data_IF_416652640048
#
_entry.id   IF_416652640048
#
_cell.length_a   1.000
_cell.length_b   1.000
_cell.length_c   1.000
_cell.angle_alpha   90.00
_cell.angle_beta   90.00
_cell.angle_gamma   90.00
#
_symmetry.space_group_name_H-M   'P 1'
#
loop_
_entity.id
_entity.type
_entity.pdbx_description
1 polymer ?
#
# COMPACT_ATOMS: atom_id res chain seq x y z
N UNK A 1 7.99 0.05 -14.36
CA UNK A 1 7.46 -0.97 -15.08
C UNK A 1 6.17 -1.19 -14.12
N UNK A 2 4.97 -1.44 -14.34
CA UNK A 2 3.82 -1.97 -13.39
C UNK A 2 3.55 -3.07 -13.53
N UNK A 3 3.76 -3.91 -12.37
CA UNK A 3 3.35 -5.65 -11.57
C UNK A 3 2.34 -5.47 -11.12
N UNK A 4 1.15 -6.36 -11.25
CA UNK A 4 0.36 -6.92 -10.87
C UNK A 4 -0.07 -7.85 -10.73
N UNK A 5 -1.15 -8.23 -10.15
CA UNK A 5 -1.65 -9.78 -9.84
C UNK A 5 -3.35 -9.79 -10.14
N UNK A 6 -3.49 -10.63 -11.12
CA UNK A 6 -5.14 -11.03 -11.82
C UNK A 6 -5.74 -12.02 -11.39
N UNK A 7 -7.15 -12.06 -11.39
CA UNK A 7 -7.96 -13.40 -11.46
C UNK A 7 -8.68 -13.05 -12.65
N UNK A 8 -8.63 -14.16 -13.50
CA UNK A 8 -8.92 -13.95 -14.77
C UNK A 8 -9.71 -15.55 -15.18
N UNK A 9 -10.75 -15.65 -15.85
CA UNK A 9 -11.53 -16.91 -15.75
C UNK A 9 -10.62 -18.29 -15.72
N UNK A 10 -9.37 -18.24 -16.07
CA UNK A 10 -8.85 -19.38 -16.12
C UNK A 10 -7.80 -19.90 -14.67
N UNK A 11 -8.42 -18.97 -13.88
CA UNK A 11 -7.02 -18.55 -12.53
C UNK A 11 -6.63 -17.38 -12.03
N UNK A 12 -5.61 -17.23 -11.31
CA UNK A 12 -4.60 -16.22 -10.78
C UNK A 12 -2.91 -16.45 -11.16
N UNK A 13 -2.88 -15.28 -12.10
CA UNK A 13 -1.37 -15.04 -12.42
C UNK A 13 -0.84 -13.34 -11.80
N UNK A 14 0.50 -13.44 -11.95
CA UNK A 14 1.18 -11.95 -12.30
C UNK A 14 1.34 -11.69 -13.63
N UNK A 15 0.91 -10.24 -13.52
CA UNK A 15 1.21 -9.67 -15.01
C UNK A 15 1.62 -8.21 -15.01
N UNK A 16 2.41 -7.73 -15.99
CA UNK A 16 2.75 -6.73 -16.73
C UNK A 16 1.76 -6.02 -16.82
N UNK A 17 1.21 -4.74 -16.48
CA UNK A 17 -0.07 -3.80 -16.57
C UNK A 17 0.61 -2.65 -17.68
N UNK A 18 0.32 -3.19 -19.10
CA UNK A 18 0.91 -2.55 -19.52
C UNK A 18 -0.36 -0.95 -20.33
N UNK A 19 0.32 -0.10 -21.22
CA UNK A 19 -0.42 1.35 -21.18
C UNK A 19 0.05 2.30 -21.09
N UNK A 20 -0.50 3.31 -21.02
CA UNK A 20 -0.15 4.83 -20.94
C UNK A 20 -0.39 5.06 -19.68
N UNK A 21 0.30 5.83 -18.65
CA UNK A 21 0.47 6.05 -17.15
C UNK A 21 -0.58 6.73 -17.08
N UNK A 22 -1.17 7.17 -17.53
CA UNK A 22 -2.44 7.87 -16.96
C UNK A 22 -3.97 7.48 -17.44
N UNK A 23 -3.56 6.69 -18.29
CA UNK A 23 -4.91 5.49 -19.08
C UNK A 23 -5.68 5.33 -18.19
N UNK A 24 -7.35 4.96 -18.85
CA UNK A 24 -8.34 4.80 -17.92
C UNK A 24 -8.32 3.35 -18.18
N UNK A 25 -8.51 2.56 -16.82
CA UNK A 25 -8.87 1.29 -16.78
C UNK A 25 -8.89 0.48 -18.28
N UNK A 26 -9.69 0.75 -18.62
CA UNK A 26 -10.19 0.20 -19.60
C UNK A 26 -9.13 0.31 -21.05
N UNK A 27 -8.07 0.71 -20.82
CA UNK A 27 -7.26 1.06 -22.13
C UNK A 27 -5.85 0.60 -21.79
N UNK A 28 -6.17 0.07 -20.11
CA UNK A 28 -4.62 -1.29 -20.06
C UNK A 28 -5.05 -2.38 -20.38
N UNK A 29 -3.85 -3.22 -20.57
CA UNK A 29 -3.50 -4.65 -20.57
C UNK A 29 -2.59 -5.10 -19.55
N UNK A 30 -3.57 -6.19 -18.57
CA UNK A 30 -2.67 -7.25 -18.34
C UNK A 30 -1.69 -8.16 -18.75
N UNK A 31 -0.48 -8.07 -18.90
CA UNK A 31 0.23 -9.43 -19.92
C UNK A 31 0.63 -10.12 -19.10
N UNK A 32 0.37 -11.52 -19.20
CA UNK A 32 0.58 -12.74 -17.69
C UNK A 32 2.22 -12.95 -17.73
N UNK A 33 2.62 -13.05 -16.69
CA UNK A 33 4.37 -13.49 -16.82
C UNK A 33 4.42 -14.51 -15.78
N UNK A 34 5.02 -16.32 -16.28
CA UNK A 34 5.38 -16.71 -15.50
C UNK A 34 6.09 -16.63 -14.18
N UNK A 35 6.01 -17.64 -13.16
CA UNK A 35 6.75 -17.11 -11.69
C UNK A 35 5.95 -16.06 -10.85
N UNK A 36 6.93 -15.32 -10.44
CA UNK A 36 6.77 -14.16 -9.30
C UNK A 36 6.89 -12.81 -9.96
N UNK A 37 6.59 -11.55 -8.72
CA UNK A 37 7.45 -10.44 -9.40
C UNK A 37 8.55 -10.39 -8.88
N UNK A 38 9.15 -11.22 -8.17
CA UNK A 38 10.62 -10.81 -7.51
C UNK A 38 11.76 -11.71 -8.48
N UNK A 39 11.18 -12.63 -9.31
CA UNK A 39 11.97 -12.40 -10.41
C UNK A 39 12.00 -11.99 -11.77
N UNK A 40 13.04 -11.97 -12.78
CA UNK A 40 12.44 -11.36 -14.24
C UNK A 40 11.51 -11.99 -14.75
N UNK A 41 10.77 -10.72 -15.45
CA UNK A 41 9.31 -10.90 -15.85
C UNK A 41 9.12 -11.78 -17.36
N UNK A 42 9.23 -12.76 -17.42
CA UNK A 42 9.04 -13.70 -18.60
C UNK A 42 8.11 -13.95 -19.01
N UNK A 43 7.14 -13.11 -20.35
CA UNK A 43 5.66 -12.95 -20.77
C UNK A 43 5.69 -14.47 -21.32
N UNK A 44 4.28 -14.82 -21.09
CA UNK A 44 3.72 -16.42 -21.49
C UNK A 44 2.85 -15.96 -22.71
N UNK A 45 2.52 -14.88 -23.48
CA UNK A 45 1.92 -13.98 -24.30
C UNK A 45 0.74 -14.54 -24.26
N UNK A 46 -0.20 -14.82 -23.02
CA UNK A 46 -1.09 -14.42 -22.92
C UNK A 46 -1.52 -13.32 -22.20
N UNK A 47 -2.69 -12.63 -22.28
CA UNK A 47 -3.30 -10.94 -22.34
C UNK A 47 -4.63 -10.91 -21.78
N UNK A 48 -5.18 -9.54 -21.16
CA UNK A 48 -6.56 -9.78 -20.87
C UNK A 48 -6.37 -7.56 -21.10
N UNK A 49 -7.76 -7.65 -21.27
CA UNK A 49 -8.02 -5.89 -20.86
C UNK A 49 -7.96 -5.57 -19.12
N UNK A 50 -8.02 -4.77 -18.88
CA UNK A 50 -7.46 -4.81 -17.47
C UNK A 50 -9.07 -4.67 -16.58
N UNK A 51 -9.92 -3.95 -17.28
CA UNK A 51 -11.31 -3.68 -16.70
C UNK A 51 -12.15 -5.23 -16.98
N UNK A 52 -11.42 -6.41 -17.60
CA UNK A 52 -12.32 -7.50 -17.85
C UNK A 52 -11.69 -8.80 -16.52
N UNK A 53 -10.53 -8.13 -16.15
CA UNK A 53 -9.95 -9.23 -14.87
C UNK A 53 -10.30 -8.54 -13.80
N UNK A 54 -10.42 -9.39 -12.48
CA UNK A 54 -10.22 -8.19 -10.89
C UNK A 54 -8.47 -8.43 -10.50
N UNK A 55 -8.20 -7.20 -9.97
CA UNK A 55 -7.55 -6.95 -9.84
C UNK A 55 -6.92 -7.67 -8.12
N UNK A 56 -6.13 -8.14 -7.62
CA UNK A 56 -5.66 -8.78 -6.53
C UNK A 56 -4.64 -7.90 -5.64
N UNK A 57 -4.14 -8.48 -4.81
CA UNK A 57 -2.91 -7.23 -3.96
C UNK A 57 -1.97 -7.99 -4.62
N UNK A 58 -1.08 -6.60 -5.19
CA UNK A 58 0.41 -7.07 -6.13
C UNK A 58 0.99 -7.94 -5.65
N UNK A 59 1.37 -8.50 -4.30
CA UNK A 59 2.09 -9.40 -3.89
C UNK A 59 1.09 -9.92 -2.74
N UNK A 60 2.19 -10.66 -2.12
CA UNK A 60 1.48 -11.86 -1.22
C UNK A 60 2.59 -12.01 0.24
N UNK A 61 2.74 -10.57 1.37
CA UNK A 61 3.79 -10.70 2.31
C UNK A 61 3.35 -11.53 3.17
N UNK A 62 4.42 -11.69 3.47
CA UNK A 62 4.15 -12.74 5.17
C UNK A 62 4.03 -12.02 6.76
N UNK A 63 4.84 -10.31 5.98
CA UNK A 63 4.01 -9.17 6.87
C UNK A 63 4.15 -7.72 6.24
N UNK A 64 3.23 -6.92 7.01
CA UNK A 64 3.82 -5.63 6.53
C UNK A 64 3.95 -4.99 8.08
N UNK A 65 5.39 -4.16 7.54
CA UNK A 65 5.74 -3.72 8.31
C UNK A 65 5.56 -2.33 8.18
N UNK A 66 5.00 -1.28 9.67
CA UNK A 66 4.62 -0.13 9.30
C UNK A 66 5.22 0.75 9.91
N UNK A 67 5.20 2.06 9.91
CA UNK A 67 5.39 3.25 10.68
C UNK A 67 5.11 3.81 11.44
N UNK A 68 4.28 4.27 12.23
CA UNK A 68 3.65 5.20 12.72
C UNK A 68 3.79 6.43 13.14
N UNK A 69 3.26 7.49 13.08
CA UNK A 69 3.59 8.60 13.52
C UNK A 69 5.14 8.84 12.68
N UNK A 70 4.53 8.73 11.86
CA UNK A 70 6.23 9.22 10.51
C UNK A 70 5.68 10.61 9.54
N UNK A 71 4.12 11.15 9.87
CA UNK A 71 3.70 12.15 8.81
C UNK A 71 3.74 13.39 9.89
N UNK A 72 4.37 14.83 9.76
CA UNK A 72 4.30 15.56 10.77
C UNK A 72 3.11 16.32 10.85
N UNK A 73 2.07 16.37 9.68
CA UNK A 73 0.99 17.28 9.75
C UNK A 73 -0.04 15.53 10.89
N UNK A 74 0.06 14.68 10.61
CA UNK A 74 -0.78 13.51 10.88
C UNK A 74 -0.29 13.63 12.65
N UNK A 75 0.98 13.49 12.87
CA UNK A 75 1.07 13.57 14.56
C UNK A 75 0.56 14.83 15.08
N UNK A 76 0.48 16.55 14.23
CA UNK A 76 0.15 17.57 14.57
C UNK A 76 -1.91 17.20 15.28
N UNK A 77 -2.51 16.69 13.71
CA UNK A 77 -3.36 16.80 13.64
C UNK A 77 -4.17 15.46 14.81
N UNK A 78 -3.80 14.47 14.79
CA UNK A 78 -3.91 13.06 15.86
C UNK A 78 -3.49 13.15 17.31
N UNK A 79 -2.29 13.70 17.62
CA UNK A 79 -2.12 13.81 18.63
C UNK A 79 -1.51 14.80 19.63
N UNK A 80 -1.60 15.86 18.59
CA UNK A 80 -1.86 17.94 19.08
C UNK A 80 -0.46 17.81 19.70
N UNK A 81 0.63 17.62 18.74
CA UNK A 81 1.75 17.56 19.83
C UNK A 81 2.71 17.98 18.86
N UNK A 82 4.25 18.11 18.42
CA UNK A 82 5.14 18.60 18.11
C UNK A 82 5.54 17.64 17.34
N UNK A 83 6.05 17.23 15.67
CA UNK A 83 6.68 16.09 15.03
C UNK A 83 7.90 15.47 15.93
N UNK A 84 8.44 16.33 16.22
CA UNK A 84 10.03 15.71 17.34
C UNK A 84 9.79 15.35 18.51
N UNK A 85 8.43 15.56 19.07
CA UNK A 85 8.31 15.00 20.86
C UNK A 85 7.51 13.51 20.50
N UNK A 86 7.25 12.65 19.40
CA UNK A 86 7.32 11.53 19.68
C UNK A 86 7.94 10.58 18.53
N UNK A 87 8.72 9.61 19.24
CA UNK A 87 9.56 8.77 18.21
C UNK A 87 8.27 8.01 17.26
N UNK A 88 8.56 8.21 15.70
CA UNK A 88 8.19 6.72 14.78
C UNK A 88 7.83 5.30 16.04
N UNK A 89 6.51 4.43 15.75
CA UNK A 89 6.22 3.57 16.17
C UNK A 89 6.45 2.87 15.37
N UNK A 90 7.13 1.59 15.26
CA UNK A 90 6.87 0.13 14.52
C UNK A 90 5.73 -0.94 15.09
N UNK A 91 4.87 -1.03 13.87
CA UNK A 91 3.76 -2.29 14.15
C UNK A 91 3.91 -3.26 12.58
N UNK A 92 3.33 -4.48 13.41
CA UNK A 92 3.28 -4.96 12.03
C UNK A 92 1.49 -5.18 11.72
N UNK A 93 1.17 -5.20 10.75
CA UNK A 93 -0.14 -5.64 10.25
C UNK A 93 -0.01 -7.30 9.61
N UNK A 94 -0.80 -7.92 9.72
CA UNK A 94 -0.44 -9.79 9.07
C UNK A 94 -1.09 -9.83 8.46
N UNK A 95 -0.43 -10.99 7.84
CA UNK A 95 -0.66 -11.21 6.04
C UNK A 95 -2.34 -11.36 5.84
N UNK A 96 -3.12 -11.73 6.90
CA UNK A 96 -4.64 -12.09 6.68
C UNK A 96 -5.17 -11.04 6.72
N UNK A 97 -4.43 -9.53 7.14
CA UNK A 97 -5.10 -8.07 6.92
C UNK A 97 -5.43 -7.93 5.50
N UNK A 98 -4.45 -8.13 4.55
CA UNK A 98 -4.05 -7.90 3.18
C UNK A 98 -4.92 -8.06 2.25
N UNK A 99 -5.83 -6.99 1.72
CA UNK A 99 -6.45 -7.69 0.38
C UNK A 99 -6.42 -6.64 -1.15
N UNK A 100 -6.81 -6.93 -1.77
CA UNK A 100 -6.51 -6.87 -3.48
C UNK A 100 -8.12 -5.29 -3.53
N UNK A 101 -7.44 -4.38 -4.42
CA UNK A 101 -7.94 -3.29 -4.49
C UNK A 101 -9.61 -3.90 -5.13
N UNK A 102 -10.36 -2.91 -4.79
CA UNK A 102 -11.73 -3.16 -4.77
C UNK A 102 -12.51 -4.43 -3.99
N UNK A 103 -11.60 -4.54 -3.06
CA UNK A 103 -12.15 -6.06 -1.77
C UNK A 103 -13.10 -5.32 -0.99
N UNK A 104 -13.63 -5.51 -0.03
CA UNK A 104 -14.49 -4.63 0.84
C UNK A 104 -14.05 -5.14 1.80
N UNK A 105 -13.61 -3.85 2.84
CA UNK A 105 -13.34 -4.09 4.25
C UNK A 105 -14.08 -4.54 5.27
N UNK A 106 -14.34 -5.51 6.20
CA UNK A 106 -14.90 -5.80 6.99
C UNK A 106 -14.67 -5.19 8.81
N UNK A 107 -15.51 -4.69 8.72
CA UNK A 107 -15.38 -4.06 10.29
C UNK A 107 -16.41 -4.92 10.79
N UNK A 108 -15.77 -5.49 12.04
CA UNK A 108 -15.90 -5.96 13.17
C UNK A 108 -16.77 -5.31 14.18
N UNK A 109 -18.10 -6.00 14.20
CA UNK A 109 -18.89 -5.63 15.71
C UNK A 109 -18.47 -4.30 17.06
N UNK A 110 -17.12 -4.89 16.75
CA UNK A 110 -16.35 -4.83 18.30
C UNK A 110 -15.73 -3.44 18.03
N UNK A 111 -15.66 -3.21 16.30
CA UNK A 111 -14.39 -1.89 16.00
C UNK A 111 -15.27 -0.97 15.84
N UNK A 112 -15.73 0.59 16.72
CA UNK A 112 -16.37 1.48 16.57
C UNK A 112 -16.19 2.48 15.74
N UNK A 113 -15.05 2.91 15.92
CA UNK A 113 -14.33 4.15 15.34
C UNK A 113 -13.17 3.40 13.94
N UNK A 114 -13.91 3.43 13.17
CA UNK A 114 -12.49 3.20 11.84
C UNK A 114 -12.34 3.68 11.12
N UNK A 115 -11.10 4.33 10.54
CA UNK A 115 -10.76 5.23 9.81
C UNK A 115 -9.71 4.84 8.77
N UNK A 116 -9.45 5.40 7.25
CA UNK A 116 -8.68 4.83 6.82
C UNK A 116 -7.76 5.98 6.58
N UNK A 117 -6.47 5.26 6.12
CA UNK A 117 -4.99 5.72 6.06
C UNK A 117 -4.03 5.56 4.65
N UNK A 118 -4.23 6.28 3.98
CA UNK A 118 -3.74 6.36 2.87
C UNK A 118 -2.28 6.51 3.03
N UNK A 119 -1.57 5.90 2.40
CA UNK A 119 -0.30 5.17 2.80
C UNK A 119 0.85 5.01 1.45
N UNK A 120 2.12 5.42 1.28
CA UNK A 120 3.00 5.02 0.25
C UNK A 120 3.57 3.53 1.23
N UNK A 121 3.59 2.52 -0.17
CA UNK A 121 4.20 1.42 0.48
C UNK A 121 5.18 1.21 -0.16
N UNK A 122 6.20 0.46 0.80
CA UNK A 122 7.40 0.08 -0.24
C UNK A 122 7.56 -1.47 -0.26
N UNK A 123 7.98 -2.01 -1.33
CA UNK A 123 8.03 -3.89 -1.81
C UNK A 123 9.36 -4.46 -1.56
N UNK A 124 9.54 -4.88 -0.91
CA UNK A 124 11.06 -5.23 -0.28
C UNK A 124 11.32 -6.85 -1.26
N UNK A 125 12.57 -6.38 -2.44
CA UNK A 125 12.90 -7.07 -3.26
C UNK A 125 13.50 -8.49 -3.09
N UNK A 126 13.95 -8.40 -1.84
CA UNK A 126 15.24 -9.93 -1.62
C UNK A 126 15.25 -9.69 0.02
N UNK A 127 15.57 -10.75 1.12
CA UNK A 127 15.64 -10.70 2.12
C UNK A 127 16.72 -9.95 2.59
N UNK A 128 16.39 -9.01 3.76
CA UNK A 128 17.51 -7.90 4.58
C UNK A 128 17.61 -8.14 5.69
N UNK A 129 18.90 -7.63 5.64
CA UNK A 129 19.26 -7.04 7.58
C UNK A 129 20.48 -6.44 7.68
N UNK A 130 20.53 -5.68 8.12
CA UNK A 130 20.99 -4.53 8.83
C UNK A 130 21.98 -3.79 7.45
N UNK A 131 21.15 -3.48 6.65
CA UNK A 131 21.62 -3.04 5.18
C UNK A 131 22.02 -1.56 5.94
N UNK A 132 23.15 -1.01 5.06
CA UNK A 132 23.36 0.74 5.17
C UNK A 132 22.14 1.62 4.53
N UNK A 133 22.09 2.41 5.11
CA UNK A 133 20.74 3.47 4.43
C UNK A 133 20.83 3.73 3.29
N UNK A 134 22.98 4.49 2.32
CA UNK A 134 23.10 4.27 1.27
C UNK A 134 22.86 3.13 0.41
N UNK A 135 22.47 1.93 0.46
CA UNK A 135 22.00 1.04 0.12
C UNK A 135 20.59 0.70 -0.03
N UNK A 136 19.70 1.21 0.72
CA UNK A 136 18.23 0.70 0.63
C UNK A 136 17.78 0.71 -0.47
N UNK A 137 17.88 1.54 -2.06
CA UNK A 137 17.38 1.00 -2.90
C UNK A 137 17.63 -0.20 -3.92
N UNK A 138 18.49 -0.72 -3.40
CA UNK A 138 19.05 -2.35 -3.93
C UNK A 138 18.29 -3.39 -3.24
N UNK A 139 17.65 -2.82 -2.16
CA UNK A 139 16.91 -3.80 -1.74
C UNK A 139 15.26 -3.85 -1.89
N UNK A 140 14.86 -2.79 -2.59
CA UNK A 140 13.15 -2.45 -2.93
C UNK A 140 13.28 -2.46 -4.62
N UNK A 141 12.04 -3.49 -4.55
CA UNK A 141 11.81 -3.66 -5.83
C UNK A 141 10.86 -2.36 -6.45
N UNK A 142 9.82 -1.80 -5.63
CA UNK A 142 8.96 -0.89 -6.02
C UNK A 142 8.05 -0.51 -4.91
N UNK A 143 7.16 0.73 -5.51
CA UNK A 143 6.49 1.06 -4.78
C UNK A 143 4.71 0.58 -4.98
N UNK A 144 3.98 0.71 -3.94
CA UNK A 144 2.26 0.69 -4.16
C UNK A 144 1.79 1.58 -3.15
N UNK A 145 0.18 1.56 -3.08
CA UNK A 145 -0.48 2.04 -2.58
C UNK A 145 -0.53 1.07 -0.95
N UNK A 146 -0.89 1.77 0.15
CA UNK A 146 -1.47 0.61 1.54
C UNK A 146 -2.64 1.80 1.86
N UNK A 147 -3.26 1.18 2.56
CA UNK A 147 -4.46 1.71 3.06
C UNK A 147 -4.25 0.81 4.52
N UNK A 148 -3.83 1.73 5.34
CA UNK A 148 -3.79 1.16 7.04
C UNK A 148 -5.17 1.59 7.67
N UNK A 149 -5.81 0.97 7.44
CA UNK A 149 -6.98 0.66 8.12
C UNK A 149 -7.07 0.63 9.57
N UNK A 150 -7.35 1.18 10.46
CA UNK A 150 -7.49 1.56 11.84
C UNK A 150 -8.42 2.04 12.88
N UNK A 151 -8.97 0.85 13.40
CA UNK A 151 -10.01 1.07 14.76
C UNK A 151 -9.10 1.68 15.71
N UNK A 152 -9.57 2.89 15.88
CA UNK A 152 -9.32 4.50 16.54
C UNK A 152 -9.18 3.84 18.20
N UNK A 153 -10.24 3.47 18.42
CA UNK A 153 -10.88 2.66 19.78
C UNK A 153 -9.82 1.62 20.54
N UNK A 154 -9.79 0.72 19.41
CA UNK A 154 -8.69 -0.33 19.87
C UNK A 154 -7.68 0.49 20.17
N UNK A 155 -7.24 1.14 19.23
CA UNK A 155 -5.13 1.66 19.22
C UNK A 155 -5.32 2.68 20.36
N UNK A 156 -6.38 3.27 20.83
CA UNK A 156 -5.76 3.89 22.14
C UNK A 156 -6.03 3.46 23.45
N UNK A 157 -7.23 2.52 23.55
CA UNK A 157 -7.88 1.50 24.76
C UNK A 157 -6.28 0.17 24.49
N UNK A 158 -5.64 -0.26 23.63
CA UNK A 158 -4.40 -1.24 24.09
C UNK A 158 -3.42 -1.07 24.19
N UNK A 159 -3.10 0.83 24.10
CA UNK A 159 -1.65 1.03 23.65
C UNK A 159 -0.30 -0.30 22.99
N UNK A 160 -0.70 -0.74 22.45
CA UNK A 160 -0.58 -1.73 21.28
C UNK A 160 -1.42 -2.11 19.72
N UNK A 161 -0.90 -1.72 19.25
CA UNK A 161 -1.52 -1.30 18.44
C UNK A 161 -1.74 -2.32 16.76
N UNK A 162 -1.22 -3.74 17.30
CA UNK A 162 -1.40 -4.90 16.73
C UNK A 162 -3.16 -5.52 16.74
N UNK A 163 -4.33 -5.01 17.53
CA UNK A 163 -5.33 -5.63 17.24
C UNK A 163 -6.17 -4.60 16.66
N UNK A 164 -5.47 -3.29 16.72
CA UNK A 164 -6.35 -1.53 16.07
C UNK A 164 -5.95 -2.11 14.59
N UNK A 165 -4.70 -2.83 14.28
CA UNK A 165 -4.35 -2.67 12.71
C UNK A 165 -4.54 -3.63 11.62
N UNK A 166 -4.18 -4.54 12.91
CA UNK A 166 -4.02 -6.09 12.42
C UNK A 166 -5.54 -7.03 11.94
N UNK A 167 -6.82 -5.93 12.21
CA UNK A 167 -7.67 -6.59 11.78
C UNK A 167 -7.88 -7.37 10.03
N UNK A 168 -8.34 -8.43 10.28
CA UNK A 168 -8.72 -9.20 9.17
C UNK A 168 -9.40 -8.21 7.88
N UNK A 169 -8.72 -8.39 6.29
CA UNK A 169 -9.16 -6.70 5.34
C UNK A 169 -8.67 -5.55 5.41
N UNK A 170 -8.00 -5.17 7.14
CA UNK A 170 -7.28 -3.57 6.94
C UNK A 170 -6.29 -3.30 6.65
N UNK A 171 -5.64 -3.93 5.86
CA UNK A 171 -4.90 -3.69 4.39
C UNK A 171 -4.73 -3.75 3.00
N UNK A 172 -5.98 -2.83 2.41
CA UNK A 172 -5.81 -2.85 1.25
C UNK A 172 -5.00 -2.45 0.28
N UNK A 173 -4.14 -3.02 -0.22
CA UNK A 173 -3.13 -3.43 -1.16
C UNK A 173 -2.76 -3.03 -2.49
N UNK A 174 -2.38 -2.11 -3.36
CA UNK A 174 -2.20 -2.03 -4.73
C UNK A 174 -2.39 -0.22 -5.28
N UNK A 175 -2.98 -0.44 -6.77
CA UNK A 175 -3.51 -1.58 -7.42
C UNK A 175 -2.45 -2.13 -8.01
N UNK A 176 -0.56 -1.56 -8.45
CA UNK A 176 0.07 -2.46 -8.82
C UNK A 176 1.53 -1.95 -7.94
N UNK A 177 2.32 -2.72 -8.20
CA UNK A 177 3.69 -2.16 -7.47
C UNK A 177 3.96 -1.40 -8.61
N UNK A 178 5.05 -0.35 -8.70
CA UNK A 178 5.85 0.33 -9.65
C UNK A 178 7.03 0.38 -9.37
N UNK A 179 7.76 -0.56 -10.38
CA UNK A 179 8.81 -0.86 -10.17
C UNK A 179 10.44 0.23 -11.02
N UNK A 180 9.74 1.10 -11.84
CA UNK A 180 10.65 2.71 -12.07
C UNK A 180 10.70 3.32 -10.53
N UNK A 181 11.75 2.84 -10.10
CA UNK A 181 12.16 3.67 -8.77
C UNK A 181 12.23 5.15 -9.08
N UNK A 182 12.95 5.32 -10.29
CA UNK A 182 13.39 6.79 -10.53
C UNK A 182 12.37 7.45 -10.86
N UNK A 183 10.97 7.14 -11.36
CA UNK A 183 9.68 7.38 -11.95
C UNK A 183 9.19 8.50 -10.83
N UNK A 184 9.54 8.34 -9.55
CA UNK A 184 8.86 9.27 -8.27
C UNK A 184 9.72 9.65 -7.58
N UNK A 185 9.51 11.46 -7.08
CA UNK A 185 10.69 11.62 -6.35
C UNK A 185 9.87 11.77 -5.23
N UNK A 186 10.39 10.59 -4.15
CA UNK A 186 9.87 10.42 -3.07
C UNK A 186 10.10 11.22 -2.01
N UNK A 187 10.76 12.40 -2.25
CA UNK A 187 10.31 14.06 -1.31
C UNK A 187 9.53 14.63 -1.88
N UNK A 188 8.74 14.29 -2.70
CA UNK A 188 7.16 15.26 -2.84
C UNK A 188 6.55 14.57 -3.60
N UNK A 189 5.81 13.76 -3.16
CA UNK A 189 4.46 12.33 -3.58
C UNK A 189 3.36 13.03 -2.69
N UNK A 190 2.48 13.21 -3.67
CA UNK A 190 1.30 13.67 -2.93
C UNK A 190 0.34 12.21 -2.75
N UNK A 191 0.23 12.37 -1.48
CA UNK A 191 -0.94 11.33 -1.00
C UNK A 191 -2.50 11.92 -0.52
N UNK A 192 -3.27 11.52 -1.64
CA UNK A 192 -4.63 11.88 -1.37
C UNK A 192 -5.31 10.97 -0.99
N UNK A 193 -6.40 11.17 -0.18
CA UNK A 193 -7.81 9.96 0.15
C UNK A 193 -8.95 10.54 -0.27
N UNK A 194 -9.91 10.00 -0.65
CA UNK A 194 -11.41 10.29 -0.40
C UNK A 194 -12.43 8.64 -0.23
N UNK A 195 -13.40 9.88 0.36
CA UNK A 195 -14.38 9.06 0.80
C UNK A 195 -15.55 9.69 -0.16
N UNK A 196 -16.58 8.15 -0.85
CA UNK A 196 -17.62 8.61 -1.52
C UNK A 196 -18.48 7.95 -0.71
N UNK A 197 -19.94 8.76 -0.38
CA UNK A 197 -21.05 8.35 0.17
C UNK A 197 -22.09 8.79 -0.21
N UNK A 198 -22.90 8.07 -0.25
CA UNK A 198 -24.12 8.57 -1.17
C UNK A 198 -24.47 9.26 -2.33
N UNK A 199 -23.50 9.06 -3.07
CA UNK A 199 -23.13 9.72 -4.40
C UNK A 199 -22.24 11.21 -4.25
N UNK A 200 -22.06 12.04 -3.07
CA UNK A 200 -21.01 12.37 -2.80
C UNK A 200 -19.53 12.21 -2.27
N UNK A 201 -18.57 12.70 -2.98
CA UNK A 201 -17.24 12.49 -2.67
C UNK A 201 -16.33 13.30 -2.41
N UNK A 202 -15.58 13.30 -1.13
CA UNK A 202 -14.96 14.34 -0.61
C UNK A 202 -13.50 13.51 -0.08
N UNK A 203 -12.83 14.93 -0.24
CA UNK A 203 -11.20 14.83 0.18
C UNK A 203 -11.24 14.30 1.75
N UNK A 204 -10.87 13.84 2.09
CA UNK A 204 -10.41 13.40 3.39
C UNK A 204 -8.91 13.27 3.68
N UNK A 205 -8.17 13.08 2.80
CA UNK A 205 -6.81 13.19 3.22
C UNK A 205 -5.94 13.83 2.37
N UNK A 206 -5.35 15.15 2.17
CA UNK A 206 -4.42 15.85 1.73
C UNK A 206 -3.27 15.83 2.33
N UNK A 207 -2.24 14.89 1.88
CA UNK A 207 -0.77 14.88 2.45
C UNK A 207 0.13 14.61 1.36
N UNK A 208 1.58 14.93 2.12
CA UNK A 208 2.56 14.41 1.19
C UNK A 208 3.79 14.18 1.68
N UNK A 209 4.64 12.96 1.04
CA UNK A 209 6.04 12.45 1.73
C UNK A 209 6.77 13.46 1.86
N UNK A 210 7.35 14.76 1.44
CA UNK A 210 7.52 15.34 2.55
C UNK A 210 7.82 15.75 3.88
N UNK A 211 6.62 15.38 4.26
CA UNK A 211 6.14 15.36 6.00
C UNK A 211 6.38 14.29 6.33
N UNK A 212 7.36 13.22 6.08
CA UNK A 212 7.90 12.06 6.30
C UNK A 212 9.12 12.61 7.14
N UNK A 213 9.06 12.33 8.44
CA UNK A 213 10.01 12.65 9.77
C UNK A 213 11.06 11.65 9.19
N UNK A 214 10.69 9.94 8.89
CA UNK A 214 11.79 9.31 8.95
C UNK A 214 11.81 8.80 7.51
N UNK A 215 13.06 9.57 6.90
CA UNK A 215 12.59 9.49 4.97
C UNK A 215 13.32 8.39 4.58
N UNK A 216 13.45 8.09 3.33
CA UNK A 216 13.20 6.54 2.92
C UNK A 216 15.25 6.38 3.57
N UNK A 217 15.63 4.86 3.67
CA UNK A 217 16.71 4.92 4.32
C UNK A 217 17.53 5.22 5.85
N UNK A 218 16.58 6.13 6.32
CA UNK A 218 16.55 6.79 7.79
C UNK A 218 16.72 5.59 8.49
#
# INVERSE_FOLDING_TARGET
MRLGRIAHPEGICFAIIDGPKDAPMQELVAKEIAGTPFTPPEPTGREWKLNEVRLLAPTLPTKVVALGRNYADHVAEVFKKSADSLPPTIFIKPSTAVIGPDAAIKIPDYATNVEFEGELAVVISKPSKNIKAENWQDHVLGYTICNDVSSRDLQFKDGQWARAKGIDTFCPLGPWIETDLDSLNLDDQKINAYLTHEGSREQKQDSNTDQMIVKMGG
#
